data_IF_814755387659
#
_entry.id   IF_814755387659
#
_cell.length_a   1.000
_cell.length_b   1.000
_cell.length_c   1.000
_cell.angle_alpha   90.00
_cell.angle_beta   90.00
_cell.angle_gamma   90.00
#
_symmetry.space_group_name_H-M   'P 1'
#
loop_
_entity.id
_entity.type
_entity.pdbx_description
1 polymer ?
#
# COMPACT_ATOMS: atom_id res chain seq x y z
N UNK A 1 -23.55 -9.68 4.95
CA UNK A 1 -22.30 -9.64 4.26
C UNK A 1 -22.00 -9.86 2.68
N UNK A 2 -23.07 -10.46 2.05
CA UNK A 2 -23.60 -10.79 0.68
C UNK A 2 -23.75 -8.78 0.04
N UNK A 3 -24.83 -8.58 0.37
CA UNK A 3 -24.94 -6.77 -0.05
C UNK A 3 -23.91 -6.04 -0.06
N UNK A 4 -23.03 -6.58 1.05
CA UNK A 4 -21.98 -5.39 1.29
C UNK A 4 -21.07 -5.84 0.38
N UNK A 5 -20.59 -7.25 0.17
CA UNK A 5 -19.85 -7.43 -0.84
C UNK A 5 -20.21 -6.94 -2.43
N UNK A 6 -21.34 -6.50 -2.56
CA UNK A 6 -21.81 -6.19 -4.04
C UNK A 6 -21.36 -5.11 -4.09
N UNK A 7 -21.30 -4.02 -3.13
CA UNK A 7 -20.90 -2.41 -3.09
C UNK A 7 -19.70 -2.15 -4.15
N UNK A 8 -20.00 -0.78 -4.87
CA UNK A 8 -19.31 0.05 -5.95
C UNK A 8 -17.71 0.26 -4.66
N UNK A 9 -16.64 -0.08 -5.31
CA UNK A 9 -15.50 0.09 -4.49
C UNK A 9 -14.89 -0.74 -3.98
N UNK A 10 -15.65 -1.94 -3.51
CA UNK A 10 -14.99 -3.21 -2.67
C UNK A 10 -13.92 -3.82 -3.96
N UNK A 11 -12.49 -2.94 -2.77
CA UNK A 11 -11.45 -4.24 -3.27
C UNK A 11 -10.99 -5.43 -2.84
N UNK A 12 -11.63 -6.15 -1.84
CA UNK A 12 -11.28 -7.09 -1.14
C UNK A 12 -12.58 -7.45 -0.17
N UNK A 13 -12.56 -8.98 -0.07
CA UNK A 13 -13.88 -9.83 0.56
C UNK A 13 -12.88 -10.53 1.61
N UNK A 14 -13.28 -10.86 2.83
CA UNK A 14 -12.21 -11.52 4.08
C UNK A 14 -10.92 -11.43 4.18
N UNK A 15 -10.13 -10.30 4.01
CA UNK A 15 -9.10 -10.66 3.48
C UNK A 15 -8.28 -10.65 5.08
N UNK A 16 -7.47 -11.41 5.14
CA UNK A 16 -6.29 -11.25 6.18
C UNK A 16 -5.12 -10.17 6.28
N UNK A 17 -4.93 -10.12 7.44
CA UNK A 17 -3.84 -8.99 7.87
C UNK A 17 -4.11 -9.45 9.55
N UNK A 18 -2.69 -9.12 9.51
CA UNK A 18 -1.87 -9.30 10.94
C UNK A 18 -1.34 -8.56 11.66
N UNK A 19 -1.32 -8.31 12.95
CA UNK A 19 -0.86 -7.49 13.91
C UNK A 19 0.17 -7.86 14.16
N UNK A 20 0.84 -9.14 14.27
CA UNK A 20 2.00 -9.53 14.59
C UNK A 20 1.95 -10.98 14.44
N UNK A 21 3.30 -11.66 14.30
CA UNK A 21 3.18 -12.77 14.11
C UNK A 21 2.18 -14.26 14.19
N UNK A 22 1.93 -13.49 15.46
CA UNK A 22 0.63 -14.87 16.03
C UNK A 22 -0.83 -14.27 15.89
N UNK A 23 -0.97 -13.24 15.63
CA UNK A 23 -2.57 -12.57 15.71
C UNK A 23 -2.72 -12.38 14.68
N UNK A 24 -3.37 -12.85 13.84
CA UNK A 24 -4.39 -12.49 12.27
C UNK A 24 -5.73 -11.46 12.86
N UNK A 25 -6.28 -11.12 12.08
CA UNK A 25 -7.31 -10.23 11.87
C UNK A 25 -7.92 -9.70 10.38
N UNK A 26 -9.00 -10.67 10.43
CA UNK A 26 -9.79 -11.01 9.18
C UNK A 26 -10.67 -9.28 8.40
N UNK A 27 -10.85 -8.85 7.93
CA UNK A 27 -11.20 -7.48 7.40
C UNK A 27 -12.55 -8.46 6.96
N UNK A 28 -13.50 -8.19 7.12
CA UNK A 28 -14.70 -8.34 6.09
C UNK A 28 -15.11 -7.89 4.68
N UNK A 29 -14.53 -6.59 4.91
CA UNK A 29 -14.62 -5.73 3.63
C UNK A 29 -13.63 -4.67 3.55
N UNK A 30 -12.53 -4.47 2.40
CA UNK A 30 -12.13 -3.59 2.22
C UNK A 30 -12.72 -3.14 1.04
N UNK A 31 -12.50 -1.83 1.33
CA UNK A 31 -13.25 -0.91 0.01
C UNK A 31 -12.33 0.62 -0.15
N UNK A 32 -12.58 1.32 -0.64
CA UNK A 32 -12.45 3.00 -1.32
C UNK A 32 -10.78 2.83 -1.53
N UNK A 33 -10.45 2.38 -2.27
CA UNK A 33 -8.77 2.16 -2.91
C UNK A 33 -8.06 1.33 -1.44
N UNK A 34 -8.89 0.82 -0.85
CA UNK A 34 -7.46 0.36 0.66
C UNK A 34 -8.15 1.41 1.73
N UNK A 35 -8.94 2.14 2.12
CA UNK A 35 -8.74 3.67 3.05
C UNK A 35 -9.91 3.49 3.59
N UNK A 36 -10.96 2.23 3.31
CA UNK A 36 -11.82 1.70 4.93
C UNK A 36 -12.05 0.49 4.28
N UNK A 37 -11.71 0.10 5.92
CA UNK A 37 -12.45 -1.63 6.17
C UNK A 37 -13.33 -1.32 7.03
N UNK A 38 -14.18 -2.50 6.66
CA UNK A 38 -15.31 -2.49 7.84
C UNK A 38 -15.62 -3.89 7.47
N UNK A 39 -16.20 -4.16 9.16
CA UNK A 39 -16.35 -5.09 9.53
C UNK A 39 -18.22 -5.29 9.53
N UNK A 40 -18.80 -6.53 9.27
CA UNK A 40 -20.36 -6.61 9.26
C UNK A 40 -20.37 -7.44 10.54
N UNK A 41 -21.15 -6.56 10.98
CA UNK A 41 -22.01 -7.58 12.66
C UNK A 41 -23.49 -7.49 12.57
N UNK A 42 -23.55 -8.94 12.62
CA UNK A 42 -25.30 -9.60 12.77
C UNK A 42 -25.59 -10.13 13.64
N UNK A 43 -24.82 -9.45 14.82
CA UNK A 43 -25.25 -10.10 16.61
C UNK A 43 -25.98 -9.29 17.11
N UNK A 44 -27.41 -9.98 18.06
CA UNK A 44 -28.71 -9.10 18.81
C UNK A 44 -27.81 -8.26 19.52
N UNK A 45 -28.03 -7.17 19.71
CA UNK A 45 -27.76 -5.63 20.32
C UNK A 45 -27.28 -6.27 21.88
N UNK A 46 -28.44 -6.46 22.18
CA UNK A 46 -28.27 -6.64 23.90
C UNK A 46 -26.93 -7.66 24.22
N UNK A 47 -27.30 -8.81 23.56
CA UNK A 47 -25.91 -9.52 23.47
C UNK A 47 -24.27 -8.91 23.86
N UNK A 48 -24.69 -8.15 22.44
CA UNK A 48 -23.14 -7.09 22.51
C UNK A 48 -23.19 -6.24 23.67
N UNK A 49 -24.26 -5.43 23.94
CA UNK A 49 -23.88 -4.52 25.31
C UNK A 49 -23.78 -5.64 26.60
N UNK A 50 -24.84 -6.49 26.44
CA UNK A 50 -24.02 -7.19 28.21
C UNK A 50 -22.87 -7.66 27.85
N UNK A 51 -22.04 -8.38 26.75
CA UNK A 51 -21.12 -8.64 26.69
C UNK A 51 -19.48 -7.50 27.11
N UNK A 52 -20.51 -6.05 26.34
CA UNK A 52 -19.44 -5.45 26.82
C UNK A 52 -19.29 -4.70 27.95
N UNK A 53 -20.39 -4.81 28.92
CA UNK A 53 -20.37 -4.67 30.20
C UNK A 53 -19.53 -5.75 31.11
N UNK A 54 -19.49 -6.33 30.58
CA UNK A 54 -18.61 -7.50 31.77
C UNK A 54 -19.38 -8.68 32.08
N UNK A 55 -20.77 -8.60 31.95
CA UNK A 55 -21.36 -10.29 32.07
C UNK A 55 -21.28 -11.42 31.57
N UNK A 56 -20.62 -11.64 31.09
CA UNK A 56 -20.24 -12.92 30.18
C UNK A 56 -19.35 -13.79 30.79
N UNK A 57 -18.97 -15.08 30.31
CA UNK A 57 -18.11 -16.34 30.91
C UNK A 57 -16.71 -15.68 30.38
N UNK A 58 -15.95 -16.25 31.47
CA UNK A 58 -14.29 -15.57 31.58
C UNK A 58 -13.42 -15.93 30.12
N UNK A 59 -13.07 -14.84 29.70
CA UNK A 59 -12.62 -15.10 28.42
C UNK A 59 -12.96 -14.85 27.43
N UNK A 60 -14.32 -13.84 27.23
CA UNK A 60 -15.26 -13.70 25.81
C UNK A 60 -14.83 -12.51 25.72
N UNK A 61 -14.13 -12.23 24.47
CA UNK A 61 -13.90 -10.41 23.93
C UNK A 61 -14.94 -9.76 23.41
N UNK A 62 -14.83 -8.74 23.85
CA UNK A 62 -16.11 -8.06 23.31
C UNK A 62 -15.75 -7.10 22.21
N UNK A 63 -16.79 -6.21 21.89
CA UNK A 63 -16.85 -5.98 20.43
C UNK A 63 -15.96 -4.36 20.56
N UNK A 64 -15.84 -4.04 21.80
CA UNK A 64 -14.65 -3.01 21.99
C UNK A 64 -13.20 -3.77 21.71
N UNK A 65 -12.60 -4.74 22.40
CA UNK A 65 -11.50 -5.66 21.88
C UNK A 65 -11.25 -5.47 21.06
N UNK A 66 -12.41 -5.62 20.10
CA UNK A 66 -12.49 -6.09 18.32
C UNK A 66 -11.85 -5.03 17.73
N UNK A 67 -12.44 -3.70 18.45
CA UNK A 67 -12.46 -2.44 18.41
C UNK A 67 -11.26 -1.95 18.22
N UNK A 68 -10.38 -2.58 19.16
CA UNK A 68 -9.09 -2.28 19.55
C UNK A 68 -8.06 -2.74 18.74
N UNK A 69 -8.12 -3.86 18.74
CA UNK A 69 -7.59 -5.24 17.40
C UNK A 69 -7.56 -4.14 15.96
N UNK A 70 -8.83 -4.05 15.48
CA UNK A 70 -8.97 -3.11 13.89
C UNK A 70 -7.99 -1.71 14.33
N UNK A 71 -8.21 -0.76 14.97
CA UNK A 71 -7.61 0.13 14.63
C UNK A 71 -6.54 0.15 15.23
N UNK A 72 -5.76 -0.78 15.63
CA UNK A 72 -3.75 -1.20 16.14
C UNK A 72 -3.25 -2.05 14.41
N UNK A 73 -4.24 -2.65 13.98
CA UNK A 73 -4.12 -3.32 12.63
C UNK A 73 -3.99 -2.27 11.37
N UNK A 74 -5.05 -1.56 11.98
CA UNK A 74 -5.19 -0.34 10.10
C UNK A 74 -4.10 0.52 10.56
N UNK A 75 -3.32 0.82 11.65
CA UNK A 75 -1.95 1.68 11.90
C UNK A 75 -0.57 1.03 11.06
N UNK A 76 -0.79 -0.51 11.43
CA UNK A 76 0.36 -1.15 10.86
C UNK A 76 0.18 -1.02 8.99
N UNK A 77 -0.98 -0.96 8.88
CA UNK A 77 -1.16 -1.16 6.93
C UNK A 77 -1.87 0.36 6.45
N UNK A 78 -0.95 1.04 6.80
CA UNK A 78 -1.41 2.48 6.01
C UNK A 78 -1.41 2.40 4.45
N UNK A 79 -2.52 3.30 3.72
CA UNK A 79 -2.67 3.86 2.58
C UNK A 79 -2.25 4.94 2.46
N UNK A 80 -1.22 5.22 1.63
CA UNK A 80 -0.71 6.60 1.53
C UNK A 80 0.25 7.29 2.28
N UNK A 81 0.25 6.51 3.79
CA UNK A 81 0.51 6.76 4.87
C UNK A 81 -0.40 7.05 6.01
N UNK A 82 -2.06 7.11 5.23
CA UNK A 82 -2.93 7.48 6.24
C UNK A 82 -3.71 5.56 6.68
N UNK A 83 -3.76 5.68 8.20
CA UNK A 83 -4.61 4.50 8.06
C UNK A 83 -5.89 4.54 7.67
N UNK A 84 -5.96 3.43 7.23
CA UNK A 84 -7.48 2.77 6.86
C UNK A 84 -8.83 3.07 7.60
N UNK A 85 -9.61 4.03 7.33
CA UNK A 85 -11.39 4.04 8.45
C UNK A 85 -11.83 2.74 8.70
N UNK A 86 -12.05 2.38 10.03
CA UNK A 86 -12.76 1.67 10.53
C UNK A 86 -13.85 1.43 10.54
N UNK A 87 -14.89 1.17 10.22
CA UNK A 87 -16.27 0.55 9.97
C UNK A 87 -16.67 -0.36 10.41
N UNK A 88 -17.97 -0.58 11.58
CA UNK A 88 -18.43 -1.19 11.87
C UNK A 88 -19.88 -1.00 12.03
N UNK A 89 -19.98 -2.01 11.13
CA UNK A 89 -21.28 -1.88 10.18
C UNK A 89 -22.43 -3.24 10.94
N UNK A 90 -23.21 -2.98 11.80
CA UNK A 90 -24.51 -3.61 12.60
C UNK A 90 -25.60 -3.83 11.55
N UNK A 91 -26.04 -5.08 11.41
CA UNK A 91 -27.24 -5.59 10.27
C UNK A 91 -27.93 -5.36 10.95
N UNK A 92 -28.63 -5.76 12.66
CA UNK A 92 -29.55 -5.75 13.96
C UNK A 92 -29.36 -4.72 14.43
N UNK A 93 -28.75 -3.26 14.29
CA UNK A 93 -28.86 -2.19 15.22
C UNK A 93 -27.81 -2.46 16.34
N UNK A 94 -27.51 -1.18 16.91
CA UNK A 94 -26.87 -1.27 18.21
C UNK A 94 -27.55 -0.08 19.30
N UNK A 95 -27.47 -0.78 20.36
CA UNK A 95 -27.51 0.32 21.71
C UNK A 95 -26.55 1.46 21.84
N UNK A 96 -27.21 2.32 21.73
CA UNK A 96 -26.66 3.68 21.87
C UNK A 96 -25.81 4.18 22.95
N UNK A 97 -25.51 3.77 24.04
CA UNK A 97 -24.68 3.65 24.65
C UNK A 97 -23.03 3.00 24.25
N UNK A 98 -23.47 1.63 23.94
CA UNK A 98 -22.21 0.88 23.11
C UNK A 98 -21.87 1.59 21.57
N UNK A 99 -22.80 2.41 21.14
CA UNK A 99 -22.23 2.82 19.40
C UNK A 99 -21.60 3.92 19.69
N UNK A 100 -21.81 4.50 21.09
CA UNK A 100 -21.38 5.73 21.31
C UNK A 100 -20.14 5.66 21.77
N UNK A 101 -19.59 4.97 22.80
CA UNK A 101 -18.22 4.01 22.89
C UNK A 101 -17.50 3.51 21.85
N UNK A 102 -17.98 2.89 20.97
CA UNK A 102 -17.28 2.84 20.08
C UNK A 102 -16.56 3.84 19.05
N UNK A 103 -17.87 4.99 18.74
CA UNK A 103 -16.93 6.03 17.98
C UNK A 103 -16.55 7.35 19.07
N UNK A 104 -15.95 6.97 20.33
CA UNK A 104 -15.45 7.24 21.42
C UNK A 104 -13.82 7.04 21.24
N UNK A 105 -14.07 5.86 20.75
CA UNK A 105 -12.55 5.05 20.13
C UNK A 105 -11.90 5.29 19.11
N UNK A 106 -12.65 5.51 17.90
CA UNK A 106 -12.51 6.05 16.75
C UNK A 106 -12.91 4.97 15.85
N UNK A 107 -14.54 4.31 15.82
CA UNK A 107 -14.84 3.83 15.27
C UNK A 107 -15.83 4.31 14.53
N UNK A 108 -16.18 4.18 13.48
CA UNK A 108 -17.39 4.93 12.43
C UNK A 108 -18.29 3.87 12.87
N UNK A 109 -19.44 4.03 13.27
CA UNK A 109 -20.36 2.95 13.56
C UNK A 109 -21.68 3.25 12.26
N UNK A 110 -22.30 2.26 11.66
CA UNK A 110 -23.28 2.00 10.53
C UNK A 110 -24.32 1.29 11.09
N UNK A 111 -26.08 1.70 10.92
CA UNK A 111 -26.28 0.70 11.21
C UNK A 111 -28.05 1.77 12.29
N UNK A 112 -28.82 0.96 12.26
CA UNK A 112 -29.87 1.54 13.55
C UNK A 112 -29.32 1.78 14.58
N UNK A 113 -29.78 2.78 14.92
CA UNK A 113 -29.45 3.07 16.54
C UNK A 113 -30.69 2.58 17.41
N UNK A 114 -30.35 2.04 18.44
CA UNK A 114 -31.64 1.39 19.27
C UNK A 114 -31.63 1.89 20.65
N UNK A 115 -32.41 2.44 21.55
CA UNK A 115 -32.94 2.49 22.76
C UNK A 115 -32.23 1.44 23.49
N UNK A 116 -31.34 2.00 24.54
CA UNK A 116 -30.60 0.90 25.74
C UNK A 116 -31.65 0.33 26.32
N UNK A 117 -31.54 -0.84 26.58
CA UNK A 117 -32.19 -1.67 27.45
C UNK A 117 -32.17 -1.29 28.76
N UNK A 118 -33.63 -0.43 29.36
CA UNK A 118 -33.72 -0.59 31.09
C UNK A 118 -32.93 -1.62 31.88
N UNK A 119 -32.37 -1.80 32.56
CA UNK A 119 -31.55 -2.85 33.41
C UNK A 119 -32.69 -3.20 34.23
N UNK A 120 -33.79 -3.95 34.07
CA UNK A 120 -34.29 -4.54 35.17
C UNK A 120 -33.62 -5.76 35.68
N UNK A 121 -33.33 -5.59 37.22
CA UNK A 121 -32.38 -6.55 37.99
C UNK A 121 -33.18 -7.32 38.40
N UNK A 122 -33.13 -8.26 37.53
CA UNK A 122 -34.11 -9.91 37.56
C UNK A 122 -33.03 -11.00 37.20
N UNK A 123 -32.99 -11.25 38.40
CA UNK A 123 -32.26 -12.57 38.84
C UNK A 123 -32.29 -13.35 37.65
N UNK A 124 -30.85 -14.10 37.83
CA UNK A 124 -29.35 -14.52 36.98
C UNK A 124 -30.33 -15.87 35.81
N UNK A 125 -30.48 -15.30 34.27
CA UNK A 125 -30.38 -16.99 34.04
C UNK A 125 -29.12 -17.03 33.20
N UNK A 126 -28.27 -17.91 33.48
CA UNK A 126 -26.88 -18.63 33.28
C UNK A 126 -27.21 -18.92 31.37
N UNK A 127 -27.26 -17.93 30.46
CA UNK A 127 -27.03 -18.35 29.62
C UNK A 127 -25.99 -18.81 28.64
N UNK A 128 -26.01 -20.08 28.33
CA UNK A 128 -24.98 -21.45 28.15
C UNK A 128 -24.84 -20.72 26.65
N UNK A 129 -23.63 -19.91 26.40
CA UNK A 129 -23.49 -19.46 24.85
C UNK A 129 -21.86 -20.20 24.35
N UNK A 130 -23.12 -21.99 23.66
CA UNK A 130 -21.66 -22.30 22.95
C UNK A 130 -22.01 -22.13 21.66
N UNK A 131 -20.31 -21.36 21.40
CA UNK A 131 -20.39 -20.44 20.21
C UNK A 131 -18.97 -21.85 19.51
N UNK A 132 -20.09 -22.54 18.93
CA UNK A 132 -19.55 -23.14 17.92
C UNK A 132 -19.02 -21.94 16.45
N UNK A 133 -17.37 -21.83 17.26
CA UNK A 133 -16.37 -21.27 15.66
C UNK A 133 -16.84 -21.97 14.40
N UNK A 134 -17.81 -21.92 13.80
CA UNK A 134 -17.85 -21.98 12.25
C UNK A 134 -16.60 -20.99 11.08
N UNK A 135 -15.76 -21.82 11.58
CA UNK A 135 -14.68 -21.64 10.19
C UNK A 135 -15.34 -21.52 8.81
N UNK A 136 -16.46 -21.07 8.20
CA UNK A 136 -16.86 -20.70 7.16
C UNK A 136 -15.38 -20.96 5.95
N UNK A 137 -15.18 -22.05 5.95
CA UNK A 137 -14.58 -22.00 4.48
C UNK A 137 -15.38 -20.62 3.24
N UNK A 138 -14.76 -20.02 3.24
CA UNK A 138 -14.73 -19.00 2.12
C UNK A 138 -13.71 -19.16 0.26
N UNK A 139 -14.78 -19.55 -0.70
CA UNK A 139 -14.29 -20.16 -1.79
C UNK A 139 -12.96 -18.78 -2.17
N UNK A 140 -11.97 -19.29 -2.66
CA UNK A 140 -10.77 -18.16 -3.72
C UNK A 140 -11.42 -17.86 -4.58
N UNK A 141 -11.84 -16.53 -4.66
CA UNK A 141 -11.93 -16.29 -5.72
C UNK A 141 -11.22 -15.41 -6.55
N UNK A 142 -9.97 -15.73 -7.22
CA UNK A 142 -9.01 -14.41 -8.32
C UNK A 142 -9.34 -13.11 -7.65
N UNK A 143 -9.28 -12.39 -7.23
CA UNK A 143 -8.81 -10.99 -7.30
C UNK A 143 -8.31 -10.58 -8.14
N UNK A 144 -9.05 -9.78 -8.96
CA UNK A 144 -8.45 -8.64 -10.03
C UNK A 144 -7.43 -7.86 -9.22
N UNK A 145 -6.26 -7.94 -9.65
CA UNK A 145 -5.23 -6.89 -9.07
C UNK A 145 -6.08 -5.34 -9.47
N UNK A 146 -6.29 -4.40 -8.69
CA UNK A 146 -6.74 -3.26 -9.04
C UNK A 146 -5.84 -2.48 -9.85
N UNK A 147 -6.07 -2.13 -10.83
CA UNK A 147 -5.07 -0.99 -11.71
C UNK A 147 -4.16 -0.32 -11.00
N UNK A 148 -2.92 -0.04 -10.90
CA UNK A 148 -2.48 0.05 -9.20
C UNK A 148 -2.35 1.72 -9.23
N UNK A 149 -2.02 2.55 -10.09
CA UNK A 149 -2.10 3.53 -9.58
C UNK A 149 -3.32 4.96 -10.15
N UNK A 150 -3.83 4.79 -11.05
CA UNK A 150 -4.71 5.50 -11.98
C UNK A 150 -6.13 6.54 -11.12
N UNK A 151 -5.07 6.51 -10.01
CA UNK A 151 -6.41 7.87 -8.96
C UNK A 151 -6.24 7.47 -7.82
N UNK A 152 -5.15 7.86 -7.05
CA UNK A 152 -4.98 7.83 -5.98
C UNK A 152 -3.97 9.63 -5.45
N UNK A 153 -5.12 10.37 -5.32
CA UNK A 153 -4.14 11.46 -4.54
C UNK A 153 -2.98 10.79 -3.77
N UNK A 154 -1.85 12.36 -4.61
CA UNK A 154 -0.67 11.94 -3.36
C UNK A 154 -0.05 13.68 -3.44
N UNK A 155 -1.21 14.30 -3.35
CA UNK A 155 -0.99 15.95 -3.40
C UNK A 155 -0.18 16.41 -1.36
N UNK A 156 -0.97 15.11 -0.33
CA UNK A 156 -0.27 15.20 0.55
C UNK A 156 0.91 15.02 0.97
N UNK A 157 1.14 14.31 0.19
CA UNK A 157 2.84 13.36 0.34
C UNK A 157 4.10 14.42 -0.46
N UNK A 158 4.87 15.45 0.12
CA UNK A 158 5.83 16.50 0.06
C UNK A 158 7.33 15.68 -0.24
N UNK A 159 7.41 14.55 0.04
CA UNK A 159 8.82 13.90 -1.05
C UNK A 159 8.75 13.06 -1.31
N UNK A 160 9.43 12.39 -2.47
CA UNK A 160 9.77 11.72 -2.98
C UNK A 160 11.00 10.85 -2.89
N UNK A 161 11.05 9.16 -3.12
CA UNK A 161 12.02 8.65 -2.63
C UNK A 161 12.40 8.04 -3.70
N UNK A 162 13.07 8.45 -4.68
CA UNK A 162 13.73 7.36 -6.17
C UNK A 162 14.54 6.58 -6.67
N UNK A 163 13.86 5.60 -6.83
CA UNK A 163 14.43 4.20 -6.80
C UNK A 163 15.48 4.49 -8.11
N UNK A 164 16.72 3.41 -8.41
CA UNK A 164 17.12 3.42 -10.21
C UNK A 164 16.85 3.36 -11.02
N UNK A 165 15.80 2.75 -10.84
CA UNK A 165 14.74 2.90 -11.99
C UNK A 165 14.57 4.17 -12.84
N UNK A 166 13.84 4.81 -11.80
CA UNK A 166 13.56 6.26 -11.83
C UNK A 166 14.66 7.29 -12.18
N UNK A 167 15.53 7.49 -11.26
CA UNK A 167 17.14 7.98 -11.86
C UNK A 167 17.55 7.83 -13.35
N UNK A 168 17.78 6.55 -13.42
CA UNK A 168 17.65 5.96 -15.03
C UNK A 168 17.00 6.46 -16.07
N UNK A 169 15.42 6.00 -16.22
CA UNK A 169 14.56 6.56 -16.71
C UNK A 169 14.82 8.37 -16.63
N UNK A 170 15.23 8.91 -15.96
CA UNK A 170 14.96 10.96 -16.00
C UNK A 170 15.95 11.10 -16.97
N UNK A 171 17.25 10.42 -16.57
CA UNK A 171 18.38 10.90 -16.99
C UNK A 171 18.77 10.20 -18.68
N UNK A 172 18.02 9.12 -19.04
CA UNK A 172 18.09 8.58 -20.21
C UNK A 172 18.32 8.83 -21.30
N UNK A 173 18.94 8.83 -22.79
CA UNK A 173 18.91 9.52 -24.04
C UNK A 173 17.37 9.16 -24.06
N UNK A 174 16.96 8.53 -24.03
CA UNK A 174 15.33 7.79 -24.87
C UNK A 174 14.36 9.24 -24.52
N UNK A 175 14.65 8.88 -22.74
CA UNK A 175 13.34 10.40 -22.37
C UNK A 175 13.80 11.33 -22.55
N UNK A 176 14.84 11.73 -23.12
CA UNK A 176 15.18 13.44 -23.71
C UNK A 176 15.74 13.43 -24.74
N UNK A 177 14.31 12.97 -26.31
CA UNK A 177 14.32 13.31 -26.88
C UNK A 177 15.17 11.99 -27.98
N UNK A 178 15.59 11.27 -27.76
CA UNK A 178 16.45 9.94 -28.27
C UNK A 178 15.52 8.94 -28.49
N UNK A 179 14.33 8.68 -28.62
CA UNK A 179 13.63 8.05 -28.86
C UNK A 179 13.77 7.37 -30.18
N UNK A 180 14.19 7.42 -31.39
CA UNK A 180 13.98 7.85 -32.80
C UNK A 180 15.31 6.09 -33.24
N UNK A 181 15.13 5.57 -32.15
CA UNK A 181 16.32 4.33 -32.63
C UNK A 181 15.41 3.51 -32.80
N UNK A 182 16.25 2.13 -33.96
CA UNK A 182 16.09 0.40 -33.77
C UNK A 182 17.47 0.32 -33.12
N UNK A 183 17.23 -0.43 -31.59
CA UNK A 183 18.48 -1.13 -30.99
C UNK A 183 18.41 -2.63 -31.54
N UNK A 184 19.45 -3.05 -32.11
CA UNK A 184 20.02 -4.51 -31.50
C UNK A 184 19.13 -5.51 -30.66
N UNK A 185 18.95 -5.26 -29.78
CA UNK A 185 18.01 -5.72 -28.60
C UNK A 185 16.65 -5.14 -28.10
N UNK A 186 15.74 -5.89 -28.76
CA UNK A 186 14.41 -6.02 -29.13
C UNK A 186 13.33 -4.92 -27.90
N UNK A 187 14.34 -5.39 -26.62
CA UNK A 187 13.63 -4.71 -25.85
C UNK A 187 14.12 -2.77 -25.42
N UNK A 188 15.04 -2.57 -26.16
CA UNK A 188 15.10 -1.17 -26.16
C UNK A 188 14.57 -0.47 -27.46
N UNK A 189 14.59 -1.25 -28.33
CA UNK A 189 13.84 -0.93 -29.63
C UNK A 189 12.18 -0.48 -29.37
N UNK A 190 11.24 -1.29 -28.27
CA UNK A 190 10.07 -1.18 -27.70
C UNK A 190 9.88 -0.42 -26.47
N UNK A 191 11.00 -0.57 -25.68
CA UNK A 191 11.19 0.81 -24.99
C UNK A 191 10.92 2.32 -25.64
N UNK A 192 11.42 2.38 -26.79
CA UNK A 192 11.59 3.79 -27.68
C UNK A 192 10.14 4.12 -27.82
N UNK A 193 9.52 2.87 -28.77
CA UNK A 193 8.12 3.21 -29.37
C UNK A 193 7.45 3.54 -28.29
N UNK A 194 7.53 2.74 -26.99
CA UNK A 194 6.22 3.44 -25.63
C UNK A 194 7.05 4.56 -25.43
N UNK A 195 8.09 5.31 -25.28
CA UNK A 195 8.48 6.69 -25.27
C UNK A 195 7.71 7.62 -26.45
N UNK A 196 8.32 7.28 -27.72
CA UNK A 196 6.89 8.22 -28.49
C UNK A 196 5.71 8.39 -27.99
N UNK A 197 4.66 7.19 -27.82
CA UNK A 197 3.71 6.84 -27.42
C UNK A 197 3.24 7.91 -25.90
N UNK A 198 3.64 7.38 -25.22
CA UNK A 198 3.67 7.87 -23.38
C UNK A 198 5.10 8.13 -23.37
N UNK A 199 5.61 9.74 -23.28
CA UNK A 199 6.75 10.20 -22.92
C UNK A 199 6.76 10.22 -21.17
N UNK A 200 7.79 9.24 -20.54
CA UNK A 200 8.34 9.42 -19.11
C UNK A 200 8.59 10.71 -18.74
N UNK A 201 9.47 10.80 -18.85
CA UNK A 201 9.85 12.20 -18.33
C UNK A 201 8.85 13.55 -18.38
N UNK A 202 7.98 14.04 -18.92
CA UNK A 202 6.95 14.96 -18.85
C UNK A 202 6.23 14.71 -17.11
N UNK A 203 5.89 13.34 -17.30
CA UNK A 203 5.27 12.54 -16.31
C UNK A 203 5.79 13.05 -14.95
N UNK A 204 7.13 12.45 -14.78
CA UNK A 204 8.05 12.48 -13.87
C UNK A 204 8.69 13.84 -13.20
N UNK A 205 8.54 15.06 -14.35
CA UNK A 205 9.14 16.27 -13.64
C UNK A 205 7.43 16.95 -13.13
N UNK A 206 6.12 16.58 -13.97
CA UNK A 206 5.30 16.59 -13.20
C UNK A 206 4.87 16.23 -11.42
N UNK A 207 5.62 15.35 -11.19
CA UNK A 207 5.21 14.38 -10.17
C UNK A 207 6.10 15.34 -9.38
N UNK A 208 7.84 15.65 -9.50
CA UNK A 208 9.01 16.56 -9.02
C UNK A 208 8.27 17.49 -8.51
N UNK A 209 7.50 18.43 -9.04
CA UNK A 209 6.93 19.71 -9.15
C UNK A 209 6.78 19.88 -7.35
N UNK A 210 7.48 20.72 -6.71
CA UNK A 210 7.43 21.50 -5.47
C UNK A 210 7.94 20.15 -4.34
N UNK A 211 7.67 19.56 -4.72
CA UNK A 211 8.76 18.09 -4.34
C UNK A 211 9.78 17.90 -3.91
N UNK A 212 10.39 17.49 -2.69
CA UNK A 212 11.55 17.33 -2.14
C UNK A 212 12.10 15.38 -2.17
N UNK A 213 13.32 15.74 -3.75
CA UNK A 213 13.29 14.49 -4.00
C UNK A 213 14.73 13.93 -2.93
N UNK A 214 14.65 12.64 -2.91
CA UNK A 214 15.27 11.66 -2.26
C UNK A 214 15.76 10.77 -2.34
N UNK A 215 16.71 10.03 -1.95
CA UNK A 215 17.23 8.83 -2.09
C UNK A 215 18.15 7.94 -1.34
N UNK A 216 17.96 6.62 -1.48
CA UNK A 216 19.42 5.85 0.02
C UNK A 216 20.68 5.70 -1.22
N UNK A 217 20.99 5.15 0.21
CA UNK A 217 22.91 4.71 -0.68
C UNK A 217 22.84 4.20 -1.58
N UNK A 218 22.49 2.91 -1.19
CA UNK A 218 22.30 1.70 -2.04
C UNK A 218 21.55 2.38 -3.44
N UNK A 219 20.46 2.99 -3.36
CA UNK A 219 19.55 3.25 -4.73
C UNK A 219 21.21 4.25 -5.57
N UNK A 220 21.73 5.39 -4.73
CA UNK A 220 22.72 5.97 -5.39
C UNK A 220 23.47 5.59 -5.85
N UNK A 221 24.01 4.64 -5.36
CA UNK A 221 25.44 3.90 -5.37
C UNK A 221 25.11 2.87 -6.31
N UNK A 222 24.05 2.08 -6.98
CA UNK A 222 24.13 1.30 -8.05
C UNK A 222 23.29 1.86 -9.34
N UNK A 223 23.00 3.01 -9.39
CA UNK A 223 22.78 4.36 -9.99
C UNK A 223 24.04 4.41 -10.55
N UNK A 224 24.31 4.91 -10.30
CA UNK A 224 26.17 5.72 -10.22
C UNK A 224 27.06 4.55 -10.77
N UNK A 225 27.04 2.96 -10.18
CA UNK A 225 27.71 2.06 -10.74
C UNK A 225 26.79 1.94 -12.44
N UNK A 226 25.65 1.69 -12.61
CA UNK A 226 24.97 1.41 -13.91
C UNK A 226 25.56 2.38 -14.95
N UNK A 227 25.56 3.77 -14.50
CA UNK A 227 25.77 4.70 -15.59
C UNK A 227 27.08 5.00 -15.83
N UNK A 228 27.89 4.42 -15.08
CA UNK A 228 29.35 4.29 -15.26
C UNK A 228 29.54 3.29 -16.52
N UNK A 229 29.47 2.13 -16.21
CA UNK A 229 29.39 0.98 -17.10
C UNK A 229 28.56 1.31 -18.23
N UNK A 230 27.38 2.07 -18.18
CA UNK A 230 26.49 1.77 -19.37
C UNK A 230 26.04 2.99 -20.42
N UNK A 231 26.61 4.89 -19.29
CA UNK A 231 26.23 5.60 -19.39
C UNK A 231 27.22 6.05 -20.58
N UNK A 232 26.12 7.34 -21.87
CA UNK A 232 26.76 7.83 -22.27
C UNK A 232 26.97 9.31 -21.68
N UNK A 233 27.85 10.16 -22.56
CA UNK A 233 28.11 11.26 -22.22
C UNK A 233 26.98 12.41 -21.28
N UNK A 234 25.64 12.59 -22.71
CA UNK A 234 24.67 13.52 -22.07
C UNK A 234 23.91 12.41 -21.29
N UNK A 235 23.83 11.42 -20.91
CA UNK A 235 23.22 10.55 -19.54
C UNK A 235 24.15 11.43 -18.48
N UNK A 236 25.48 11.01 -18.48
CA UNK A 236 25.99 11.75 -17.36
C UNK A 236 26.70 12.91 -16.83
N UNK A 237 26.06 14.12 -18.17
CA UNK A 237 25.94 15.72 -18.09
C UNK A 237 24.53 15.56 -17.26
N UNK A 238 23.51 15.19 -17.71
CA UNK A 238 22.38 14.55 -16.51
C UNK A 238 22.15 14.12 -15.74
N UNK A 239 22.90 13.39 -15.43
CA UNK A 239 22.84 12.98 -13.96
C UNK A 239 23.74 13.96 -12.81
N UNK A 240 24.46 14.73 -13.11
CA UNK A 240 25.43 15.80 -12.28
C UNK A 240 24.32 16.81 -12.04
N UNK A 241 23.31 17.38 -13.19
CA UNK A 241 22.09 18.20 -12.45
C UNK A 241 21.36 17.02 -11.87
N UNK A 242 21.01 16.01 -11.57
CA UNK A 242 20.20 14.97 -11.00
C UNK A 242 20.68 15.36 -9.75
N UNK A 243 21.84 15.01 -9.40
CA UNK A 243 22.66 15.08 -7.97
C UNK A 243 22.43 16.05 -7.39
N UNK A 244 22.28 17.21 -8.12
CA UNK A 244 22.14 18.71 -7.21
C UNK A 244 21.11 18.96 -6.87
N UNK A 245 19.48 17.73 -7.53
CA UNK A 245 18.43 17.80 -6.93
C UNK A 245 18.31 16.85 -5.88
N UNK A 246 18.92 15.96 -5.64
CA UNK A 246 18.33 14.83 -4.90
C UNK A 246 19.27 14.85 -3.61
N UNK A 247 18.91 14.53 -2.62
CA UNK A 247 19.58 14.35 -0.81
C UNK A 247 19.26 12.93 -1.20
N UNK A 248 20.93 12.24 -0.77
CA UNK A 248 20.91 10.83 -0.24
C UNK A 248 21.24 10.50 1.06
N UNK A 249 20.61 9.79 1.41
CA UNK A 249 20.57 9.33 3.16
C UNK A 249 20.97 7.84 2.87
N UNK A 250 21.60 7.91 4.63
CA UNK A 250 22.32 6.24 4.58
C UNK A 250 20.98 5.66 4.66
N UNK A 251 20.95 4.00 4.46
CA UNK A 251 19.83 3.17 4.27
C UNK A 251 19.17 3.07 5.27
N UNK A 252 19.62 3.31 6.28
CA UNK A 252 18.61 3.06 7.93
C UNK A 252 18.45 4.37 8.34
N UNK A 253 18.12 5.57 7.19
CA UNK A 253 17.76 6.47 7.53
C UNK A 253 16.47 6.30 8.26
N UNK A 254 15.80 6.83 9.12
CA UNK A 254 14.49 6.99 9.53
C UNK A 254 14.14 5.97 10.52
N UNK A 255 15.00 4.61 11.01
CA UNK A 255 14.82 4.22 12.06
C UNK A 255 14.58 2.49 11.40
N UNK A 256 14.17 2.27 12.41
CA UNK A 256 14.18 0.56 11.73
C UNK A 256 13.15 0.04 11.17
N UNK A 257 12.74 -1.21 10.46
CA UNK A 257 11.65 -1.23 9.63
C UNK A 257 10.35 -1.72 10.70
N UNK A 258 9.11 -1.47 10.05
CA UNK A 258 8.09 -1.55 11.03
C UNK A 258 7.26 -3.44 10.25
N UNK A 259 6.55 -3.46 11.04
CA UNK A 259 5.28 -4.38 10.89
C UNK A 259 4.34 -4.12 9.55
N UNK A 260 4.50 -4.43 9.04
CA UNK A 260 4.65 -5.72 8.33
C UNK A 260 6.17 -5.74 7.49
N UNK A 261 6.85 -4.93 6.78
CA UNK A 261 8.01 -4.31 6.53
C UNK A 261 9.10 -5.28 6.62
N UNK A 262 9.14 -5.22 8.23
CA UNK A 262 10.67 -5.87 8.91
C UNK A 262 10.36 -7.77 8.30
N UNK A 263 9.37 -8.31 8.12
CA UNK A 263 9.18 -9.39 7.73
C UNK A 263 9.13 -9.82 6.39
N UNK A 264 9.23 -8.93 5.62
CA UNK A 264 9.29 -8.93 3.98
C UNK A 264 10.27 -10.34 3.72
N UNK A 265 10.16 -11.67 2.92
CA UNK A 265 11.02 -12.18 2.97
C UNK A 265 11.80 -11.92 0.91
N UNK A 266 12.91 -12.02 1.46
CA UNK A 266 13.87 -11.90 0.16
C UNK A 266 13.39 -12.96 -0.88
N UNK A 267 12.63 -12.95 -1.73
CA UNK A 267 12.42 -14.24 -2.70
C UNK A 267 11.44 -13.88 -3.89
N UNK A 268 11.98 -14.61 -4.75
CA UNK A 268 11.31 -14.26 -6.34
C UNK A 268 11.68 -13.37 -7.01
N UNK A 269 10.93 -12.10 -7.39
CA UNK A 269 10.80 -10.69 -7.35
C UNK A 269 11.25 -9.98 -6.32
N UNK A 270 11.23 -10.33 -5.04
CA UNK A 270 11.50 -9.66 -3.70
C UNK A 270 12.78 -9.37 -3.64
N UNK A 271 13.75 -8.68 -4.25
CA UNK A 271 15.35 -8.57 -4.04
C UNK A 271 15.70 -7.66 -3.04
N UNK A 272 16.71 -7.87 -2.43
CA UNK A 272 17.46 -7.72 -1.30
C UNK A 272 17.50 -5.71 -1.73
N UNK A 273 18.19 -5.40 -2.29
CA UNK A 273 18.17 -4.00 -3.74
C UNK A 273 16.97 -3.38 -2.91
N UNK A 274 15.98 -3.64 -3.77
CA UNK A 274 14.26 -3.07 -3.99
C UNK A 274 13.92 -3.51 -2.11
N UNK A 275 13.86 -4.44 -1.51
CA UNK A 275 13.37 -4.23 -0.17
C UNK A 275 14.16 -2.89 0.59
N UNK A 276 15.21 -3.21 0.42
CA UNK A 276 15.97 -1.85 1.29
C UNK A 276 15.17 -0.59 0.82
N UNK A 277 15.44 -0.29 -0.53
CA UNK A 277 14.82 0.91 -1.33
C UNK A 277 13.08 1.23 -0.63
N UNK A 278 12.27 0.62 -0.80
CA UNK A 278 10.86 0.91 -0.55
C UNK A 278 10.99 0.87 1.06
N UNK A 279 11.67 0.03 1.75
CA UNK A 279 11.88 0.21 3.40
C UNK A 279 12.28 1.80 3.53
N UNK A 280 13.46 2.27 2.93
CA UNK A 280 13.89 3.56 2.83
C UNK A 280 12.42 4.34 2.97
N UNK A 281 11.79 4.38 1.65
CA UNK A 281 11.09 5.25 1.31
C UNK A 281 10.04 5.38 2.67
N UNK A 282 9.64 3.84 2.45
CA UNK A 282 8.46 3.98 3.88
C UNK A 282 8.91 4.94 5.29
N UNK A 283 10.04 4.50 5.49
CA UNK A 283 10.26 5.24 6.91
C UNK A 283 10.02 6.32 7.30
N UNK A 284 10.87 7.10 5.83
CA UNK A 284 10.84 8.34 5.87
C UNK A 284 9.47 9.26 5.27
N UNK A 285 8.40 8.29 5.46
CA UNK A 285 7.10 8.43 4.89
C UNK A 285 6.70 9.46 3.17
N UNK A 286 7.76 8.72 2.48
CA UNK A 286 7.95 9.15 1.01
C UNK A 286 7.45 8.13 -0.06
N UNK A 287 6.75 9.07 -0.98
CA UNK A 287 6.30 8.26 -1.64
C UNK A 287 7.19 7.70 -2.94
N UNK A 288 7.38 6.52 -3.06
CA UNK A 288 8.97 5.25 -3.90
C UNK A 288 8.75 5.78 -5.15
N UNK A 289 8.76 6.65 -6.31
CA UNK A 289 8.78 6.41 -7.53
C UNK A 289 10.07 5.33 -8.05
N UNK A 290 9.41 4.83 -8.49
CA UNK A 290 9.99 3.33 -9.27
C UNK A 290 9.24 2.70 -10.79
N UNK A 291 9.87 1.87 -11.58
CA UNK A 291 9.62 1.30 -12.35
C UNK A 291 9.61 -0.34 -12.03
N UNK A 292 9.79 -0.64 -10.96
CA UNK A 292 9.76 -1.94 -10.26
C UNK A 292 8.02 -2.46 -10.01
N UNK A 293 7.58 -2.80 -10.99
CA UNK A 293 6.09 -3.19 -10.66
C UNK A 293 6.18 -4.51 -10.31
N UNK A 294 6.85 -5.48 -10.14
CA UNK A 294 7.37 -7.05 -9.90
C UNK A 294 7.81 -6.78 -8.69
N UNK A 295 8.28 -5.81 -7.73
CA UNK A 295 8.50 -5.65 -6.50
C UNK A 295 7.29 -5.48 -5.70
N UNK A 296 6.59 -4.39 -6.12
CA UNK A 296 5.53 -3.60 -5.61
C UNK A 296 4.62 -4.99 -5.85
N UNK A 297 4.09 -5.69 -6.21
CA UNK A 297 3.29 -6.98 -7.21
C UNK A 297 3.96 -8.04 -5.82
N UNK A 298 5.06 -8.52 -5.68
CA UNK A 298 5.37 -9.40 -4.80
C UNK A 298 5.11 -9.62 -3.81
N UNK A 299 5.79 -7.71 -3.37
CA UNK A 299 5.44 -7.76 -1.67
C UNK A 299 4.26 -7.39 -1.09
N UNK A 300 3.18 -7.03 -2.06
CA UNK A 300 1.84 -7.08 -1.69
C UNK A 300 1.11 -8.84 -1.37
N UNK A 301 1.81 -9.71 -2.66
CA UNK A 301 1.57 -11.21 -2.30
C UNK A 301 1.92 -11.73 -0.85
N UNK A 302 3.40 -11.10 -0.35
CA UNK A 302 3.82 -11.10 1.18
C UNK A 302 3.06 -10.48 2.11
N UNK A 303 1.85 -9.51 1.69
CA UNK A 303 1.07 -8.72 2.52
C UNK A 303 1.29 -7.42 3.31
N UNK A 304 2.87 -6.71 2.50
CA UNK A 304 3.21 -5.44 2.39
C UNK A 304 2.57 -4.85 1.12
N UNK A 305 2.29 -3.63 1.88
CA UNK A 305 1.99 -2.35 0.86
C UNK A 305 2.76 -1.43 0.88
N UNK A 306 3.14 -0.57 0.16
CA UNK A 306 4.22 0.37 -0.30
C UNK A 306 3.35 1.81 -1.12
N UNK A 307 3.77 3.06 -0.62
CA UNK A 307 3.17 4.52 -1.27
C UNK A 307 4.20 4.35 -2.19
N UNK A 308 3.67 4.12 -3.90
CA UNK A 308 4.48 3.69 -4.58
C UNK A 308 3.67 4.46 -6.17
N UNK A 309 4.86 5.48 -6.43
CA UNK A 309 4.54 5.80 -8.17
C UNK A 309 4.96 4.76 -8.67
N UNK A 310 3.75 4.05 -9.70
CA UNK A 310 4.91 3.15 -10.82
C UNK A 310 5.12 3.30 -12.16
N UNK A 311 5.52 4.07 -12.98
CA UNK A 311 6.13 4.67 -14.40
C UNK A 311 6.58 3.67 -15.49
N UNK A 312 6.38 3.47 -16.35
CA UNK A 312 6.87 2.67 -17.35
C UNK A 312 8.49 2.87 -17.48
N UNK A 313 9.29 1.27 -17.32
CA UNK A 313 10.57 1.22 -17.45
C UNK A 313 11.38 1.88 -18.85
N UNK A 314 12.17 2.79 -18.65
CA UNK A 314 13.30 3.22 -19.67
C UNK A 314 14.44 3.06 -19.17
N UNK A 315 15.17 2.26 -20.10
CA UNK A 315 16.79 2.01 -20.08
C UNK A 315 17.87 3.24 -20.50
N UNK A 316 19.09 3.17 -20.08
CA UNK A 316 20.08 3.89 -20.24
C UNK A 316 20.02 3.90 -22.15
N UNK A 317 20.41 4.53 -22.91
CA UNK A 317 20.47 4.07 -24.60
C UNK A 317 21.45 4.60 -25.02
N UNK A 318 22.24 5.72 -24.62
CA UNK A 318 23.11 6.70 -25.40
C UNK A 318 24.71 5.80 -25.82
N UNK A 319 25.26 5.07 -24.88
CA UNK A 319 26.24 3.89 -25.05
C UNK A 319 26.12 3.29 -26.30
N UNK A 320 24.73 2.55 -26.31
CA UNK A 320 24.35 1.88 -27.57
C UNK A 320 24.14 2.59 -29.30
N UNK A 321 23.76 3.86 -28.83
CA UNK A 321 23.05 4.62 -30.17
C UNK A 321 24.03 4.22 -31.27
N UNK A 322 25.78 4.34 -31.13
CA UNK A 322 26.39 3.88 -32.09
C UNK A 322 26.44 2.57 -33.13
N UNK A 323 25.93 1.74 -32.45
CA UNK A 323 25.81 0.50 -32.73
C UNK A 323 23.87 0.34 -33.33
N UNK A 324 23.14 1.24 -33.37
CA UNK A 324 21.75 1.11 -33.68
C UNK A 324 21.22 2.20 -35.10
N UNK A 325 20.21 1.70 -35.39
CA UNK A 325 20.10 2.37 -36.44
C UNK A 325 18.67 3.66 -36.34
N UNK A 326 19.43 5.04 -36.52
CA UNK A 326 18.35 5.93 -36.71
C UNK A 326 17.16 5.96 -37.51
N UNK A 327 15.82 6.60 -36.68
CA UNK A 327 14.48 6.40 -37.58
C UNK A 327 14.48 7.63 -37.87
N UNK A 328 14.36 8.25 -38.93
CA UNK A 328 13.73 9.82 -39.13
C UNK A 328 12.46 9.86 -39.20
N UNK A 329 11.71 10.38 -38.21
CA UNK A 329 10.13 10.36 -38.35
C UNK A 329 9.72 11.23 -39.71
#
# INVERSE_FOLDING_TARGET
MVECALRPYVLAVCKTFHIDNCNKLIIDIVGDQGNTWTKVIARNPKSLSALSAGKSSYGARSILDQADDYLKCSRLYPCMYQPPKVVFEFMSGIEENLANKLRAVGIVVKGEILPNSIVQDSGGESFDSQSSDDESNCINMQSKIPELNHGIDHSEIKTLNLDVTTMMAYVSNMTNGHHNFIFKQEVLTQQCSWEAERPVKPILRKLFEGKKLVCCETAWNDFEKILETLGGPMEKKRTVLLKEMITVYPDDFGGEDDYPRQNLKVRGHVRVRSKIIFNFGHRIKALTVSANEGFVRAALQQGVTYAAFVHESRALTEGKEDSARRITL
#
